data_IF_395990422809
#
_entry.id   IF_395990422809
#
_cell.length_a   1.000
_cell.length_b   1.000
_cell.length_c   1.000
_cell.angle_alpha   90.00
_cell.angle_beta   90.00
_cell.angle_gamma   90.00
#
_symmetry.space_group_name_H-M   'P 1'
#
loop_
_entity.id
_entity.type
_entity.pdbx_description
1 polymer ?
#
# COMPACT_ATOMS: atom_id res chain seq x y z
N UNK A 1 10.40 6.28 -38.28
CA UNK A 1 10.49 5.34 -37.12
C UNK A 1 10.90 4.05 -37.48
N UNK A 2 12.00 3.17 -36.92
CA UNK A 2 12.34 2.35 -37.57
C UNK A 2 11.90 1.05 -36.93
N UNK A 3 11.23 0.61 -37.43
CA UNK A 3 9.94 -0.85 -37.47
C UNK A 3 10.78 -1.55 -36.24
N UNK A 4 11.89 -2.23 -36.43
CA UNK A 4 12.70 -2.94 -35.34
C UNK A 4 12.63 -2.12 -33.93
N UNK A 5 12.78 -0.81 -33.89
CA UNK A 5 12.43 0.01 -32.60
C UNK A 5 11.67 -0.08 -32.02
N UNK A 6 10.37 -0.21 -32.91
CA UNK A 6 8.76 -0.10 -32.25
C UNK A 6 8.36 -2.44 -31.53
N UNK A 7 9.20 -2.78 -32.42
CA UNK A 7 8.69 -4.49 -31.87
C UNK A 7 9.67 -4.93 -30.88
N UNK A 8 11.44 -3.79 -30.41
CA UNK A 8 11.82 -4.06 -29.61
C UNK A 8 11.36 -3.31 -28.18
N UNK A 9 10.49 -2.40 -28.33
CA UNK A 9 9.96 -1.35 -27.50
C UNK A 9 8.54 -2.29 -26.99
N UNK A 10 7.99 -3.11 -28.25
CA UNK A 10 6.51 -4.14 -27.81
C UNK A 10 7.21 -5.45 -26.93
N UNK A 11 8.17 -5.69 -27.54
CA UNK A 11 8.72 -6.68 -26.82
C UNK A 11 9.27 -6.20 -25.20
N UNK A 12 9.91 -5.31 -24.94
CA UNK A 12 10.04 -4.79 -23.55
C UNK A 12 8.71 -4.15 -22.92
N UNK A 13 7.90 -4.41 -23.75
CA UNK A 13 6.63 -4.24 -22.71
C UNK A 13 5.99 -5.41 -22.09
N UNK A 14 6.53 -6.45 -22.62
CA UNK A 14 5.91 -8.45 -22.26
C UNK A 14 6.34 -8.04 -20.73
N UNK A 15 8.41 -8.02 -20.43
CA UNK A 15 8.77 -8.58 -19.83
C UNK A 15 8.33 -7.94 -17.97
N UNK A 16 7.87 -6.79 -18.21
CA UNK A 16 7.48 -6.13 -16.59
C UNK A 16 6.36 -6.70 -16.07
N UNK A 17 6.31 -7.86 -15.95
CA UNK A 17 5.34 -8.61 -15.10
C UNK A 17 6.20 -8.73 -14.26
N UNK A 18 6.47 -7.71 -13.14
CA UNK A 18 6.64 -7.73 -11.97
C UNK A 18 5.72 -8.08 -10.77
N UNK A 19 5.90 -9.43 -9.98
CA UNK A 19 5.01 -9.64 -9.06
C UNK A 19 5.12 -8.79 -7.99
N UNK A 20 4.26 -8.14 -7.29
CA UNK A 20 4.21 -8.23 -5.81
C UNK A 20 3.23 -8.91 -5.63
N UNK A 21 3.92 -9.72 -4.31
CA UNK A 21 3.23 -10.73 -3.63
C UNK A 21 2.27 -10.28 -2.17
N UNK A 22 0.63 -10.57 -3.33
CA UNK A 22 -0.06 -9.45 -2.30
C UNK A 22 -0.91 -10.95 -1.87
N UNK A 23 -1.24 -11.28 -0.51
CA UNK A 23 -1.47 -12.30 0.17
C UNK A 23 -2.61 -11.29 1.08
N UNK A 24 -3.96 -11.66 0.51
CA UNK A 24 -5.44 -11.56 0.96
C UNK A 24 -6.13 -12.15 2.01
N UNK A 25 -6.31 -12.26 3.27
CA UNK A 25 -6.41 -13.10 4.38
C UNK A 25 -7.61 -13.02 4.75
N UNK A 26 -8.79 -13.65 4.56
CA UNK A 26 -10.32 -13.06 5.38
C UNK A 26 -10.80 -14.38 6.70
N UNK A 27 -10.20 -14.31 7.44
CA UNK A 27 -11.05 -15.10 8.52
C UNK A 27 -12.91 -14.19 9.22
N UNK A 28 -13.26 -15.29 8.97
CA UNK A 28 -14.67 -15.13 9.23
C UNK A 28 -15.38 -15.96 9.81
N UNK A 29 -15.98 -15.13 11.22
CA UNK A 29 -16.53 -15.65 12.88
C UNK A 29 -18.27 -15.95 12.23
N UNK A 30 -18.81 -16.93 12.83
CA UNK A 30 -19.86 -17.17 12.85
C UNK A 30 -21.03 -16.47 12.75
N UNK A 31 -20.98 -15.50 13.50
CA UNK A 31 -21.56 -14.50 13.32
C UNK A 31 -21.58 -13.30 12.22
N UNK A 32 -20.91 -13.74 11.17
CA UNK A 32 -20.65 -12.44 10.22
C UNK A 32 -19.59 -11.65 10.42
N UNK A 33 -19.01 -11.62 11.88
CA UNK A 33 -18.03 -10.66 11.97
C UNK A 33 -16.73 -11.16 11.73
N UNK A 34 -15.53 -10.32 11.49
CA UNK A 34 -13.92 -10.87 11.26
C UNK A 34 -13.00 -10.47 11.08
N UNK A 35 -11.72 -10.43 10.80
CA UNK A 35 -10.33 -10.07 10.59
C UNK A 35 -9.95 -10.41 8.77
N UNK A 36 -9.89 -8.97 8.11
CA UNK A 36 -9.76 -8.96 6.77
C UNK A 36 -8.30 -8.46 6.69
N UNK A 37 -7.02 -8.99 6.84
CA UNK A 37 -5.51 -8.46 6.46
C UNK A 37 -5.39 -8.80 4.75
N UNK A 38 -4.80 -7.51 4.20
CA UNK A 38 -4.06 -7.86 2.68
C UNK A 38 -2.53 -7.74 3.17
N UNK A 39 -1.57 -8.45 2.93
CA UNK A 39 0.12 -8.33 3.23
C UNK A 39 0.36 -8.11 1.54
N UNK A 40 0.84 -6.92 1.46
CA UNK A 40 2.36 -6.95 0.28
C UNK A 40 3.33 -7.34 0.74
N UNK A 41 3.86 -7.88 -0.18
CA UNK A 41 5.55 -8.18 0.20
C UNK A 41 6.02 -7.35 -1.06
N UNK A 42 6.94 -6.36 -0.84
CA UNK A 42 7.67 -5.55 -1.66
C UNK A 42 8.76 -5.82 -1.74
N UNK A 43 9.53 -6.87 -1.30
CA UNK A 43 11.16 -6.91 -0.56
C UNK A 43 11.95 -7.37 -2.20
N UNK A 44 11.27 -7.75 -2.76
CA UNK A 44 12.09 -8.15 -4.47
C UNK A 44 12.25 -6.92 -4.83
N UNK A 45 11.56 -5.62 -4.90
CA UNK A 45 11.91 -4.35 -5.30
C UNK A 45 12.64 -3.62 -4.22
N UNK A 46 13.35 -3.92 -3.35
CA UNK A 46 14.46 -3.71 -2.53
C UNK A 46 15.77 -3.82 -2.47
N UNK A 47 15.90 -4.91 -3.87
CA UNK A 47 16.77 -5.53 -4.76
C UNK A 47 18.01 -3.88 -4.82
N UNK A 48 19.46 -4.09 -4.64
CA UNK A 48 20.19 -2.76 -5.16
C UNK A 48 19.79 -2.11 -6.11
N UNK A 49 19.33 -3.20 -7.42
CA UNK A 49 19.33 -1.89 -8.37
C UNK A 49 18.02 -1.23 -8.74
N UNK A 50 16.71 -1.48 -8.24
CA UNK A 50 15.71 -0.90 -7.85
C UNK A 50 15.79 0.07 -6.56
N UNK A 51 16.66 -0.06 -6.20
CA UNK A 51 16.16 0.86 -4.65
C UNK A 51 16.95 2.20 -5.31
N UNK A 52 17.58 2.77 -5.70
CA UNK A 52 18.04 4.05 -6.99
C UNK A 52 16.80 4.15 -7.33
N UNK A 53 16.26 3.60 -8.22
CA UNK A 53 14.74 3.85 -9.30
C UNK A 53 13.61 4.20 -7.87
N UNK A 54 13.77 3.78 -6.74
CA UNK A 54 12.37 4.31 -5.61
C UNK A 54 12.62 5.31 -5.50
N UNK A 55 14.26 5.27 -4.90
CA UNK A 55 15.08 6.90 -3.93
C UNK A 55 14.58 8.37 -4.69
N UNK A 56 15.03 7.99 -6.06
CA UNK A 56 14.46 9.03 -7.85
C UNK A 56 12.65 9.27 -7.52
N UNK A 57 11.98 8.05 -7.78
CA UNK A 57 10.54 8.24 -7.53
C UNK A 57 10.07 9.15 -6.59
N UNK A 58 10.45 8.19 -5.51
CA UNK A 58 9.97 9.25 -4.21
C UNK A 58 10.38 10.60 -3.92
N UNK A 59 11.34 11.02 -4.30
CA UNK A 59 11.82 12.54 -4.31
C UNK A 59 11.24 13.11 -5.58
N UNK A 60 10.79 12.29 -6.59
CA UNK A 60 10.19 13.28 -7.41
C UNK A 60 8.53 13.65 -7.17
N UNK A 61 8.03 12.37 -6.82
CA UNK A 61 6.40 12.59 -6.64
C UNK A 61 5.87 12.70 -5.18
N UNK A 62 6.58 12.50 -3.93
CA UNK A 62 6.34 12.97 -2.69
C UNK A 62 6.81 14.40 -2.63
N UNK A 63 6.32 16.12 -2.94
CA UNK A 63 6.07 16.99 -2.00
C UNK A 63 6.97 16.63 -0.70
N UNK A 64 8.18 17.10 -0.31
CA UNK A 64 8.79 17.30 1.05
C UNK A 64 8.18 16.91 2.41
N UNK A 65 7.12 17.51 2.12
CA UNK A 65 5.96 17.84 3.25
C UNK A 65 5.57 16.36 3.12
N UNK A 66 4.82 15.06 2.42
CA UNK A 66 4.31 14.33 2.53
C UNK A 66 4.73 13.00 2.09
N UNK A 67 6.32 13.06 2.13
CA UNK A 67 6.90 11.80 2.65
C UNK A 67 6.86 11.00 4.05
N UNK A 68 6.10 9.74 3.48
CA UNK A 68 6.17 9.18 5.42
C UNK A 68 7.52 9.15 5.83
N UNK A 69 8.37 8.84 5.16
CA UNK A 69 9.82 8.36 5.43
C UNK A 69 10.51 9.60 5.62
N UNK A 70 10.20 11.08 5.36
CA UNK A 70 11.05 11.90 5.79
C UNK A 70 12.08 12.11 4.13
N UNK A 71 13.61 12.65 4.82
CA UNK A 71 14.85 12.51 3.73
C UNK A 71 15.21 11.64 3.33
N UNK A 72 14.73 10.10 2.50
CA UNK A 72 14.78 9.13 2.26
C UNK A 72 14.18 7.83 2.62
N UNK A 73 14.23 6.96 2.04
CA UNK A 73 13.81 5.31 2.99
C UNK A 73 14.64 5.10 4.02
N UNK A 74 14.04 5.12 5.32
CA UNK A 74 14.96 4.54 6.42
C UNK A 74 15.90 3.34 6.29
N UNK A 75 16.90 3.29 6.30
CA UNK A 75 17.83 1.71 6.78
C UNK A 75 17.03 0.37 7.43
N UNK A 76 16.18 0.96 8.29
CA UNK A 76 15.07 0.28 9.14
C UNK A 76 14.36 0.83 9.71
N UNK A 77 12.52 -0.33 9.29
CA UNK A 77 11.54 0.95 10.26
C UNK A 77 10.89 -0.17 10.27
N UNK A 78 9.98 -0.30 11.57
CA UNK A 78 9.27 -1.24 12.22
C UNK A 78 7.72 -0.60 12.71
N UNK A 79 6.80 0.02 11.82
CA UNK A 79 5.92 0.77 12.38
C UNK A 79 4.52 0.78 12.28
N UNK A 80 3.43 0.43 13.30
CA UNK A 80 2.22 0.64 13.14
C UNK A 80 1.46 1.90 13.08
N UNK A 81 0.57 2.53 11.63
CA UNK A 81 -0.19 3.45 12.19
C UNK A 81 -1.68 3.24 12.24
N UNK A 82 -2.34 3.61 12.80
CA UNK A 82 -4.02 3.56 12.61
C UNK A 82 -4.42 4.76 12.02
N UNK A 83 -5.18 4.27 11.04
CA UNK A 83 -5.88 5.94 9.92
C UNK A 83 -6.69 6.65 10.21
N UNK A 84 -7.77 6.52 11.85
CA UNK A 84 -7.91 7.64 12.68
C UNK A 84 -7.01 8.86 13.15
N UNK A 85 -5.93 8.01 13.27
CA UNK A 85 -4.59 8.93 13.96
C UNK A 85 -3.97 9.76 12.43
N UNK A 86 -3.73 9.15 11.61
CA UNK A 86 -3.07 10.04 10.61
C UNK A 86 -3.94 11.13 9.67
N UNK A 87 -5.06 10.61 9.41
CA UNK A 87 -6.06 11.83 8.82
C UNK A 87 -7.62 11.75 9.66
N UNK A 88 -7.49 12.30 10.97
CA UNK A 88 -8.91 12.28 11.63
C UNK A 88 -9.43 12.81 11.16
N UNK A 89 -9.62 14.02 10.74
CA UNK A 89 -10.67 14.85 10.16
C UNK A 89 -10.96 14.18 8.56
N UNK A 90 -10.05 13.55 7.77
CA UNK A 90 -11.31 12.54 6.77
C UNK A 90 -11.75 11.55 7.56
N UNK A 91 -11.23 11.07 8.64
CA UNK A 91 -11.86 9.95 8.61
C UNK A 91 -13.41 10.44 9.62
N UNK A 92 -13.40 11.88 9.95
CA UNK A 92 -14.85 12.50 10.60
C UNK A 92 -15.54 12.67 9.66
N UNK A 93 -15.78 12.63 8.33
CA UNK A 93 -16.14 13.00 7.68
C UNK A 93 -16.69 12.11 6.61
N UNK A 94 -16.46 10.85 6.96
CA UNK A 94 -17.02 9.60 6.56
C UNK A 94 -18.62 9.33 7.01
N UNK A 95 -19.40 8.46 6.38
CA UNK A 95 -20.49 8.13 6.35
C UNK A 95 -20.75 6.93 7.96
N UNK A 96 -19.35 6.60 7.44
CA UNK A 96 -19.21 5.14 8.81
C UNK A 96 -18.05 5.40 9.51
N UNK A 97 -17.31 5.99 10.16
CA UNK A 97 -16.35 6.34 10.72
C UNK A 97 -15.64 5.56 11.35
N UNK A 98 -16.70 4.48 12.15
CA UNK A 98 -16.78 3.43 12.74
C UNK A 98 -15.35 2.15 12.13
N UNK A 99 -15.85 2.64 10.81
CA UNK A 99 -15.17 1.36 9.70
C UNK A 99 -13.60 1.36 10.23
N UNK A 100 -13.05 2.88 10.00
CA UNK A 100 -11.83 3.20 9.76
C UNK A 100 -11.12 3.43 11.82
N UNK A 101 -11.63 3.27 12.65
CA UNK A 101 -11.64 3.61 14.27
C UNK A 101 -10.34 2.07 13.83
N UNK A 102 -10.16 1.23 14.18
CA UNK A 102 -9.75 0.31 14.07
C UNK A 102 -8.70 -0.67 12.63
N UNK A 103 -9.34 0.36 11.56
CA UNK A 103 -8.12 -0.09 10.89
C UNK A 103 -6.99 0.24 10.93
N UNK A 104 -5.84 -0.43 10.55
CA UNK A 104 -4.15 -0.11 10.34
C UNK A 104 -3.34 -0.49 9.45
N UNK A 105 -2.31 0.34 9.38
CA UNK A 105 -1.35 -0.28 8.75
C UNK A 105 0.10 -0.46 9.31
N UNK A 106 0.63 -1.75 9.03
CA UNK A 106 1.71 -2.12 9.81
C UNK A 106 2.86 -1.88 8.61
N UNK A 107 4.05 -1.40 8.55
CA UNK A 107 4.83 -1.32 7.68
C UNK A 107 6.43 -1.93 8.22
N UNK A 108 6.65 -2.96 7.48
CA UNK A 108 8.41 -3.06 8.16
C UNK A 108 9.22 -3.10 6.75
N UNK A 109 10.51 -2.59 7.21
CA UNK A 109 11.66 -2.40 6.08
C UNK A 109 12.92 -2.83 6.88
N UNK A 110 13.40 -3.31 6.12
CA UNK A 110 14.82 -3.74 6.44
C UNK A 110 15.77 -3.72 5.39
N UNK A 111 16.75 -2.59 4.68
CA UNK A 111 17.83 -2.87 4.18
C UNK A 111 18.51 -3.97 4.23
N UNK A 112 19.04 -4.23 4.87
CA UNK A 112 20.02 -5.29 6.05
C UNK A 112 19.75 -7.00 5.67
N UNK A 113 18.06 -7.11 5.30
CA UNK A 113 17.22 -8.45 5.08
C UNK A 113 16.55 -8.45 3.89
N UNK A 114 16.36 -7.27 2.68
CA UNK A 114 16.25 -6.91 2.18
C UNK A 114 14.27 -6.66 1.81
N UNK A 115 14.21 -6.61 3.26
CA UNK A 115 12.48 -6.85 3.67
C UNK A 115 12.11 -5.17 3.27
N UNK A 116 10.71 -5.93 2.67
CA UNK A 116 9.66 -4.48 2.36
C UNK A 116 8.23 -5.17 2.72
N UNK A 117 7.38 -5.36 3.46
CA UNK A 117 6.51 -5.43 3.72
C UNK A 117 5.50 -4.61 4.31
N UNK A 118 4.11 -4.41 3.46
CA UNK A 118 3.36 -3.32 4.06
C UNK A 118 2.08 -4.39 4.36
N UNK A 119 1.23 -4.51 5.84
CA UNK A 119 0.70 -5.06 6.00
C UNK A 119 -1.05 -4.51 6.24
N UNK A 120 -2.05 -4.48 5.86
CA UNK A 120 -3.06 -3.63 5.83
C UNK A 120 -4.28 -4.47 6.73
N UNK A 121 -4.91 -4.44 7.91
CA UNK A 121 -5.80 -4.87 8.63
C UNK A 121 -7.25 -4.31 9.08
N UNK A 122 -8.05 -4.99 9.16
CA UNK A 122 -9.65 -4.31 9.25
C UNK A 122 -10.09 -5.29 9.88
N UNK A 123 -10.85 -4.81 11.52
CA UNK A 123 -11.39 -5.76 12.07
C UNK A 123 -13.05 -5.39 11.62
N UNK A 124 -13.64 -6.50 11.10
CA UNK A 124 -14.81 -6.03 10.62
C UNK A 124 -16.20 -6.41 11.38
N UNK A 125 -17.49 -6.47 11.17
CA UNK A 125 -18.48 -6.62 12.25
C UNK A 125 -19.68 -7.53 11.39
N UNK A 126 -19.63 -7.03 9.72
CA UNK A 126 -19.80 -7.26 8.57
C UNK A 126 -18.87 -7.17 7.23
N UNK A 127 -19.39 -8.26 6.31
CA UNK A 127 -18.27 -8.11 5.06
C UNK A 127 -18.85 -6.51 4.24
N UNK A 128 -20.03 -5.92 4.45
CA UNK A 128 -19.96 -4.91 3.85
C UNK A 128 -19.18 -3.75 4.13
N UNK A 129 -18.27 -3.86 6.16
CA UNK A 129 -17.23 -3.19 6.49
C UNK A 129 -16.15 -2.63 5.18
N UNK A 130 -16.04 -4.19 4.77
CA UNK A 130 -14.50 -4.34 4.14
C UNK A 130 -14.60 -3.57 2.53
N UNK A 131 -16.08 -3.70 1.89
CA UNK A 131 -16.48 -3.26 0.45
C UNK A 131 -16.20 -1.42 1.05
N UNK A 132 -17.02 -1.22 2.21
CA UNK A 132 -17.08 0.40 2.26
C UNK A 132 -15.62 1.09 2.45
N UNK A 133 -14.67 0.09 3.37
CA UNK A 133 -12.94 0.34 3.69
C UNK A 133 -12.14 0.39 2.44
N UNK A 134 -13.04 -0.43 1.30
CA UNK A 134 -11.39 -0.31 0.53
C UNK A 134 -12.45 0.57 -0.70
N UNK A 135 -13.60 1.13 -0.74
CA UNK A 135 -14.62 2.14 -1.75
C UNK A 135 -13.81 3.55 -0.97
N UNK A 136 -13.41 3.79 0.32
CA UNK A 136 -12.97 5.05 0.84
C UNK A 136 -11.69 4.94 1.42
N UNK A 137 -10.63 4.08 1.09
CA UNK A 137 -9.14 4.21 1.46
C UNK A 137 -8.55 4.82 1.20
N UNK A 138 -8.73 5.40 -0.12
CA UNK A 138 -7.89 6.38 -0.98
C UNK A 138 -8.41 7.63 -0.51
N UNK A 139 -9.48 8.25 0.16
CA UNK A 139 -9.80 9.50 0.38
C UNK A 139 -9.14 9.31 1.98
N UNK A 140 -9.02 8.40 2.75
CA UNK A 140 -8.69 8.76 4.12
C UNK A 140 -6.86 8.65 4.17
N UNK A 141 -6.24 7.67 3.14
CA UNK A 141 -5.31 7.46 3.25
C UNK A 141 -4.17 8.38 2.00
N UNK A 142 -4.60 8.99 1.60
CA UNK A 142 -4.54 10.48 0.63
C UNK A 142 -4.00 9.61 -0.54
N UNK A 143 -4.27 10.15 -1.87
CA UNK A 143 -4.32 9.91 -3.37
C UNK A 143 -2.72 8.69 -3.25
N UNK A 144 -1.90 9.28 -2.66
CA UNK A 144 -0.35 8.24 -3.35
C UNK A 144 -0.38 7.26 -2.31
N UNK A 145 -1.05 6.99 -1.31
CA UNK A 145 -1.08 5.65 -0.71
C UNK A 145 -2.27 4.91 -1.48
N UNK A 146 -3.39 5.44 -2.10
CA UNK A 146 -4.68 5.00 -2.35
C UNK A 146 -4.40 4.61 -3.22
N UNK A 147 -3.90 4.72 -4.41
CA UNK A 147 -3.79 4.15 -5.76
C UNK A 147 -2.91 2.60 -5.72
N UNK A 148 -1.73 2.53 -4.45
CA UNK A 148 -1.43 1.34 -4.12
C UNK A 148 -2.60 0.03 -3.27
N UNK A 149 -4.02 0.73 -2.88
CA UNK A 149 -4.90 -0.40 -2.03
C UNK A 149 -6.38 0.10 -2.59
N UNK A 150 -6.42 1.05 -3.55
CA UNK A 150 -7.87 1.43 -4.07
C UNK A 150 -7.93 -0.16 -5.20
N UNK A 151 -9.62 -0.21 -5.47
CA UNK A 151 -10.20 -1.05 -6.35
C UNK A 151 -9.79 -1.10 -8.03
N UNK A 152 -8.27 -1.09 -7.80
CA UNK A 152 -7.97 -1.13 -9.42
C UNK A 152 -6.39 -1.96 -9.44
N UNK A 153 -6.29 -2.48 -8.55
CA UNK A 153 -5.77 -3.78 -8.95
C UNK A 153 -5.65 -4.65 -9.09
#
# INVERSE_FOLDING_TARGET
MNRIAVLLIAALSFTFTGCIDVIEQLFMNKDGSGKYVMTMDMSTIMSEEMRGMIEMMMQQECAADQNPFGEGMPEELDSLFYFKDVNPDAVKKLDRPEVFEKAYMHIQMSQSKELFVMELGLDFKDISDIEYFNSKISEVAGEQMGGAFGPGM
#
